data_IF_547447068910
#
_entry.id   IF_547447068910
#
_cell.length_a   1.000
_cell.length_b   1.000
_cell.length_c   1.000
_cell.angle_alpha   90.00
_cell.angle_beta   90.00
_cell.angle_gamma   90.00
#
_symmetry.space_group_name_H-M   'P 1'
#
loop_
_entity.id
_entity.type
_entity.pdbx_description
1 polymer ?
#
# COMPACT_ATOMS: atom_id res chain seq x y z
N UNK A 1 32.62 33.48 15.20
CA UNK A 1 32.87 32.21 15.12
C UNK A 1 31.86 31.16 15.06
N UNK A 2 31.66 30.94 16.41
CA UNK A 2 30.52 30.39 17.09
C UNK A 2 29.11 30.11 16.47
N UNK A 3 28.58 31.48 16.17
CA UNK A 3 27.22 31.83 15.82
C UNK A 3 27.24 31.75 13.74
N UNK A 4 28.74 31.56 13.22
CA UNK A 4 28.86 31.53 11.98
C UNK A 4 28.28 30.00 11.43
N UNK A 5 28.86 29.04 12.73
CA UNK A 5 28.90 27.21 12.76
C UNK A 5 27.26 27.38 12.90
N UNK A 6 26.61 27.76 13.88
CA UNK A 6 25.11 27.77 13.62
C UNK A 6 24.41 28.23 12.77
N UNK A 7 24.64 29.17 11.67
CA UNK A 7 24.08 29.58 10.73
C UNK A 7 24.55 28.50 9.79
N UNK A 8 25.48 27.99 9.49
CA UNK A 8 26.18 27.29 8.60
C UNK A 8 25.43 25.40 8.57
N UNK A 9 24.95 24.90 10.24
CA UNK A 9 24.54 24.08 10.48
C UNK A 9 22.43 24.34 10.18
N UNK A 10 22.33 25.34 10.08
CA UNK A 10 20.78 25.40 10.14
C UNK A 10 20.20 25.54 8.45
N UNK A 11 21.13 26.04 7.65
CA UNK A 11 20.91 25.60 6.24
C UNK A 11 20.89 24.25 5.79
N UNK A 12 21.31 23.64 6.51
CA UNK A 12 21.52 22.35 6.17
C UNK A 12 20.42 21.33 5.89
N UNK A 13 19.50 21.96 7.49
CA UNK A 13 18.21 21.12 8.23
C UNK A 13 16.91 21.44 6.57
N UNK A 14 17.08 22.46 5.62
CA UNK A 14 16.22 22.76 4.50
C UNK A 14 15.98 22.09 3.37
N UNK A 15 17.38 20.92 3.38
CA UNK A 15 17.45 19.96 2.10
C UNK A 15 16.60 18.89 2.06
N UNK A 16 15.76 18.64 2.51
CA UNK A 16 14.77 17.93 2.44
C UNK A 16 13.30 17.96 2.13
N UNK A 17 13.28 18.06 0.50
CA UNK A 17 11.92 18.24 -0.12
C UNK A 17 11.84 17.91 -1.48
N UNK A 18 12.57 17.07 -1.68
CA UNK A 18 12.30 16.26 -3.51
C UNK A 18 12.55 14.90 -3.18
N UNK A 19 11.93 14.14 -3.27
CA UNK A 19 11.11 12.91 -3.52
C UNK A 19 12.56 12.23 -4.48
N UNK A 20 13.38 11.57 -3.72
CA UNK A 20 14.82 10.44 -3.73
C UNK A 20 14.92 9.79 -5.14
N UNK A 21 13.50 9.17 -6.00
CA UNK A 21 13.82 8.61 -6.84
C UNK A 21 12.48 9.78 -7.85
N UNK A 22 13.50 9.34 -8.96
CA UNK A 22 12.66 9.94 -10.16
C UNK A 22 11.43 9.64 -10.38
N UNK A 23 10.30 10.45 -10.95
CA UNK A 23 9.01 10.60 -11.60
C UNK A 23 8.75 9.29 -12.83
N UNK A 24 8.09 7.99 -12.27
CA UNK A 24 7.93 7.27 -13.49
C UNK A 24 7.14 8.06 -14.45
N UNK A 25 7.46 7.66 -15.98
CA UNK A 25 7.02 8.40 -17.01
C UNK A 25 5.58 7.67 -17.29
N UNK A 26 4.77 6.85 -16.76
CA UNK A 26 3.73 6.35 -16.64
C UNK A 26 3.03 5.92 -14.69
N UNK A 27 3.45 7.45 -14.40
CA UNK A 27 3.10 7.57 -12.90
C UNK A 27 1.24 7.58 -12.57
N UNK A 28 0.85 6.13 -12.02
CA UNK A 28 -0.25 6.16 -11.21
C UNK A 28 -0.81 7.67 -10.08
N UNK A 29 -1.71 7.47 -10.07
CA UNK A 29 -2.62 8.49 -9.44
C UNK A 29 -2.42 7.63 -8.31
N UNK A 30 -1.99 8.37 -6.96
CA UNK A 30 -2.01 8.06 -5.78
C UNK A 30 -3.46 7.15 -5.47
N UNK A 31 -4.68 7.97 -5.71
CA UNK A 31 -6.08 6.88 -5.54
C UNK A 31 -5.65 5.38 -6.06
N UNK A 32 -5.32 5.33 -7.39
CA UNK A 32 -4.93 4.06 -8.26
C UNK A 32 -3.83 3.49 -7.72
N UNK A 33 -3.04 3.62 -7.13
CA UNK A 33 -1.94 3.22 -6.32
C UNK A 33 -2.55 2.48 -4.86
N UNK A 34 -2.88 3.43 -4.23
CA UNK A 34 -3.66 3.07 -3.10
C UNK A 34 -4.79 1.95 -2.94
N UNK A 35 -5.99 1.95 -4.48
CA UNK A 35 -6.55 0.57 -4.20
C UNK A 35 -5.83 -0.40 -5.04
N UNK A 36 -4.63 -0.41 -5.42
CA UNK A 36 -3.49 -1.34 -6.00
C UNK A 36 -3.22 -2.31 -4.44
N UNK A 37 -2.39 -1.13 -3.69
CA UNK A 37 -2.05 -1.44 -2.42
C UNK A 37 -3.39 -2.25 -1.50
N UNK A 38 -4.52 -2.27 -1.44
CA UNK A 38 -5.45 -2.08 -1.11
C UNK A 38 -6.19 -3.98 -1.84
N UNK A 39 -5.85 -4.10 -2.94
CA UNK A 39 -6.62 -5.23 -3.59
C UNK A 39 -5.46 -6.11 -3.09
N UNK A 40 -3.74 -5.56 -3.03
CA UNK A 40 -2.78 -7.11 -2.53
C UNK A 40 -2.92 -6.94 -1.15
N UNK A 41 -3.36 -6.48 -0.54
CA UNK A 41 -3.73 -6.87 0.93
C UNK A 41 -5.03 -7.59 1.06
N UNK A 42 -5.89 -7.46 0.33
CA UNK A 42 -7.19 -8.36 0.77
C UNK A 42 -6.50 -10.00 -0.01
N UNK A 43 -5.80 -9.93 -0.80
CA UNK A 43 -5.41 -11.02 -1.83
C UNK A 43 -4.20 -12.11 -0.96
N UNK A 44 -3.18 -11.37 -0.18
CA UNK A 44 -2.46 -11.83 1.02
C UNK A 44 -3.39 -12.35 2.19
N UNK A 45 -4.70 -11.96 2.29
CA UNK A 45 -5.44 -11.75 3.65
C UNK A 45 -6.04 -13.57 3.39
N UNK A 46 -6.29 -13.35 2.03
CA UNK A 46 -7.26 -14.31 1.78
C UNK A 46 -6.27 -15.42 1.35
N UNK A 47 -5.10 -15.07 0.99
CA UNK A 47 -4.26 -16.25 0.50
C UNK A 47 -3.68 -17.35 2.12
N UNK A 48 -3.84 -16.13 2.95
CA UNK A 48 -2.67 -16.14 4.75
C UNK A 48 -3.88 -17.28 5.21
N UNK A 49 -5.37 -16.82 5.18
CA UNK A 49 -6.85 -17.58 5.64
C UNK A 49 -7.40 -18.55 5.39
N UNK A 50 -7.11 -18.43 3.46
CA UNK A 50 -7.84 -19.78 2.69
C UNK A 50 -6.86 -19.91 1.50
N UNK A 51 -5.67 -20.62 1.90
CA UNK A 51 -4.66 -20.45 0.55
C UNK A 51 -5.62 -21.96 -0.76
N UNK A 52 -6.28 -22.80 -0.19
CA UNK A 52 -7.04 -23.80 -0.91
C UNK A 52 -7.62 -22.63 -2.21
N UNK A 53 -8.74 -21.88 -1.37
CA UNK A 53 -9.66 -20.90 -2.32
C UNK A 53 -8.79 -20.43 -3.34
N UNK A 54 -7.89 -19.83 -3.28
CA UNK A 54 -7.10 -18.75 -4.16
C UNK A 54 -6.68 -19.56 -5.66
N UNK A 55 -5.79 -21.17 -4.69
CA UNK A 55 -5.32 -21.64 -5.80
C UNK A 55 -6.87 -22.69 -6.87
N UNK A 56 -7.82 -22.79 -6.25
CA UNK A 56 -9.45 -23.37 -6.76
C UNK A 56 -9.72 -22.17 -7.98
N UNK A 57 -10.16 -21.29 -7.46
CA UNK A 57 -9.93 -20.30 -8.11
C UNK A 57 -8.85 -20.03 -9.48
N UNK A 58 -7.81 -20.21 -9.63
CA UNK A 58 -6.78 -20.22 -10.17
C UNK A 58 -6.73 -18.74 -10.58
N UNK A 59 -6.50 -18.43 -9.16
CA UNK A 59 -5.86 -16.76 -8.96
C UNK A 59 -4.51 -16.68 -8.21
N UNK A 60 -4.01 -16.37 -9.24
CA UNK A 60 -2.37 -15.81 -9.11
C UNK A 60 -2.64 -13.91 -8.75
N UNK A 61 -2.08 -13.99 -7.62
CA UNK A 61 -2.47 -12.51 -7.10
C UNK A 61 -2.15 -11.64 -8.19
N UNK A 62 -0.76 -11.95 -8.74
CA UNK A 62 -0.04 -11.12 -9.00
C UNK A 62 -0.20 -10.27 -10.43
N UNK A 63 -0.98 -11.62 -11.25
CA UNK A 63 -1.78 -11.71 -12.53
C UNK A 63 -2.85 -10.91 -12.60
N UNK A 64 -3.68 -11.52 -11.38
CA UNK A 64 -4.81 -10.84 -11.18
C UNK A 64 -4.74 -9.03 -11.48
N UNK A 65 -3.86 -8.03 -10.45
CA UNK A 65 -3.59 -6.89 -10.46
C UNK A 65 -3.21 -6.40 -11.42
N UNK A 66 -2.53 -7.47 -12.52
CA UNK A 66 -2.24 -6.65 -13.64
C UNK A 66 -2.81 -6.17 -14.57
N UNK A 67 -4.06 -7.42 -14.77
CA UNK A 67 -5.09 -7.77 -15.54
C UNK A 67 -6.07 -6.48 -15.12
N UNK A 68 -6.28 -6.48 -13.81
CA UNK A 68 -7.12 -5.15 -13.12
C UNK A 68 -6.78 -4.05 -13.28
N UNK A 69 -5.53 -3.67 -13.57
CA UNK A 69 -5.24 -2.75 -13.21
C UNK A 69 -4.85 -1.68 -14.33
N UNK A 70 -4.70 -2.70 -15.83
CA UNK A 70 -3.81 -3.03 -17.20
C UNK A 70 -2.39 -1.96 -17.18
N UNK A 71 -1.97 -2.42 -15.99
CA UNK A 71 -0.38 -2.48 -16.00
C UNK A 71 0.69 -3.25 -16.14
N UNK A 72 1.87 -3.38 -16.06
CA UNK A 72 2.45 -4.57 -16.00
C UNK A 72 3.38 -4.19 -15.33
N UNK A 73 4.60 -5.14 -14.75
CA UNK A 73 5.53 -5.44 -13.22
C UNK A 73 6.05 -4.38 -13.50
N UNK A 74 6.64 -3.69 -14.42
CA UNK A 74 7.66 -2.41 -14.78
C UNK A 74 6.54 -1.24 -13.88
N UNK A 75 5.82 -0.98 -14.65
CA UNK A 75 4.98 0.13 -14.08
C UNK A 75 4.40 -0.25 -12.58
N UNK A 76 4.19 -0.91 -12.30
CA UNK A 76 4.05 -1.67 -10.95
C UNK A 76 5.18 -0.99 -9.99
N UNK A 77 5.78 -1.91 -10.26
CA UNK A 77 7.49 -1.33 -9.65
C UNK A 77 8.02 -0.02 -9.54
N UNK A 78 8.17 0.74 -10.47
CA UNK A 78 8.61 1.97 -10.64
C UNK A 78 7.54 2.86 -9.80
N UNK A 79 6.35 3.17 -10.02
CA UNK A 79 5.44 3.57 -9.10
C UNK A 79 5.34 3.16 -7.50
N UNK A 80 5.26 1.88 -7.36
CA UNK A 80 5.68 1.57 -5.33
C UNK A 80 6.86 2.38 -5.09
N UNK A 81 8.23 2.38 -6.11
CA UNK A 81 9.37 2.80 -5.74
C UNK A 81 9.47 4.63 -5.45
N UNK A 82 8.77 4.94 -6.03
CA UNK A 82 8.11 6.29 -6.53
C UNK A 82 7.10 6.95 -5.08
N UNK A 83 6.21 6.12 -4.89
CA UNK A 83 5.43 6.18 -3.89
C UNK A 83 6.06 6.66 -2.23
N UNK A 84 7.31 5.00 -2.43
CA UNK A 84 7.54 4.73 -1.08
C UNK A 84 8.77 5.56 -0.48
N UNK A 85 9.52 6.14 -1.29
CA UNK A 85 10.03 7.16 -1.74
C UNK A 85 9.58 8.70 -0.66
N UNK A 86 8.76 8.70 -1.09
CA UNK A 86 7.91 9.85 0.30
C UNK A 86 7.26 8.98 1.49
N UNK A 87 7.94 9.15 2.50
CA UNK A 87 7.53 8.38 3.88
C UNK A 87 6.41 8.83 4.10
N UNK A 88 6.32 10.25 4.40
CA UNK A 88 4.86 10.85 4.72
C UNK A 88 3.85 10.74 3.87
N UNK A 89 3.93 10.50 2.02
CA UNK A 89 2.46 9.95 1.44
C UNK A 89 2.36 8.64 1.62
N UNK A 90 3.28 7.94 1.41
CA UNK A 90 3.12 6.39 1.87
C UNK A 90 2.55 5.98 3.07
N UNK A 91 2.83 6.48 4.14
CA UNK A 91 1.92 6.22 5.36
C UNK A 91 0.83 6.54 4.72
N UNK A 92 0.38 7.53 4.70
CA UNK A 92 -0.78 8.04 4.33
C UNK A 92 -2.30 6.98 3.55
N UNK A 93 -0.84 6.48 2.68
CA UNK A 93 -1.70 5.75 1.70
C UNK A 93 -2.25 4.15 2.72
N UNK A 94 -0.98 3.93 3.33
CA UNK A 94 -1.37 2.41 4.51
C UNK A 94 -2.27 2.53 5.32
N UNK A 95 -2.66 3.63 5.60
CA UNK A 95 -3.06 4.50 6.60
C UNK A 95 -4.50 3.60 6.32
N UNK A 96 -4.87 4.76 4.92
CA UNK A 96 -6.57 4.46 3.91
C UNK A 96 -6.68 2.73 3.69
N UNK A 97 -5.33 2.02 3.17
CA UNK A 97 -5.61 0.85 3.24
C UNK A 97 -6.19 0.49 4.45
N UNK A 98 -5.55 0.22 5.68
CA UNK A 98 -6.09 0.23 7.24
C UNK A 98 -7.56 -0.04 7.47
N UNK A 99 -7.60 1.65 7.29
CA UNK A 99 -8.87 1.82 7.75
C UNK A 99 -10.07 1.28 6.60
N UNK A 100 -9.79 0.89 5.29
CA UNK A 100 -10.95 0.37 4.53
C UNK A 100 -10.92 -1.13 4.67
N UNK A 101 -9.19 -1.59 5.36
CA UNK A 101 -9.70 -3.19 5.71
C UNK A 101 -10.41 -3.37 7.04
N UNK A 102 -10.17 -2.71 8.16
CA UNK A 102 -11.22 -2.45 9.23
C UNK A 102 -12.52 -2.50 8.92
N UNK A 103 -13.06 -1.56 8.05
CA UNK A 103 -14.38 -1.27 7.36
C UNK A 103 -15.18 -2.52 6.70
N UNK A 104 -14.44 -3.83 5.90
CA UNK A 104 -14.30 -4.50 5.24
C UNK A 104 -15.04 -5.65 6.62
N UNK A 105 -13.73 -5.45 7.35
CA UNK A 105 -14.22 -6.62 8.75
C UNK A 105 -15.28 -6.63 9.39
N UNK A 106 -15.38 -5.09 9.51
CA UNK A 106 -16.77 -4.97 10.58
C UNK A 106 -17.75 -5.13 9.32
N UNK A 107 -18.34 -4.94 8.57
CA UNK A 107 -19.50 -5.13 7.33
C UNK A 107 -19.43 -6.88 7.48
N UNK A 108 -18.18 -8.15 7.64
CA UNK A 108 -18.07 -8.98 7.43
C UNK A 108 -18.56 -10.05 8.80
N UNK A 109 -18.36 -8.92 9.66
CA UNK A 109 -18.60 -9.64 11.40
C UNK A 109 -20.16 -9.22 11.35
N UNK A 110 -20.77 -7.87 10.69
CA UNK A 110 -22.00 -7.77 10.79
C UNK A 110 -23.41 -8.57 9.86
N UNK A 111 -22.59 -9.21 8.94
CA UNK A 111 -23.15 -10.42 8.21
C UNK A 111 -23.47 -11.73 8.85
N UNK A 112 -22.54 -12.21 9.85
CA UNK A 112 -22.28 -12.98 10.33
C UNK A 112 -22.83 -13.21 11.53
N UNK A 113 -24.29 -14.32 11.60
CA UNK A 113 -24.99 -14.07 13.02
C UNK A 113 -23.97 -14.55 14.20
N UNK A 114 -24.61 -14.17 15.26
CA UNK A 114 -23.86 -13.86 16.34
C UNK A 114 -23.88 -15.63 17.13
N UNK A 115 -22.71 -16.35 16.68
CA UNK A 115 -22.48 -17.74 17.05
C UNK A 115 -22.24 -18.54 16.85
N UNK A 116 -20.60 -19.13 16.99
CA UNK A 116 -20.19 -20.58 16.93
C UNK A 116 -18.91 -19.53 16.79
N UNK A 117 -18.62 -19.18 18.63
CA UNK A 117 -17.35 -19.31 18.76
C UNK A 117 -17.14 -20.05 20.36
N UNK A 118 -17.07 -21.69 20.01
CA UNK A 118 -16.86 -22.30 21.69
C UNK A 118 -16.31 -23.78 20.85
N UNK A 119 -14.74 -23.22 20.51
CA UNK A 119 -13.83 -24.98 20.15
C UNK A 119 -12.90 -24.78 21.38
N UNK A 120 -13.33 -25.47 22.20
CA UNK A 120 -12.93 -25.78 23.57
C UNK A 120 -11.40 -26.23 22.86
#
# INVERSE_FOLDING_TARGET
MKKLVLVFCTIWLLSCSNNPVPKPDNLLDEEIMTNILFDIAILQATDGSMPLKLSEEHINSTTYIYKKYAIDSLTFYQNQRYYAADVKQYKKMYQEVLDRLNEEKDAANSIMPPGKEKIK
#
